data_IF_773331561210
#
_entry.id   IF_773331561210
#
_cell.length_a   1.000
_cell.length_b   1.000
_cell.length_c   1.000
_cell.angle_alpha   90.00
_cell.angle_beta   90.00
_cell.angle_gamma   90.00
#
_symmetry.space_group_name_H-M   'P 1'
#
loop_
_entity.id
_entity.type
_entity.pdbx_description
1 polymer ?
#
# COMPACT_ATOMS: atom_id res chain seq x y z
N UNK A 1 -24.26 11.37 -26.51
CA UNK A 1 -24.14 12.35 -25.20
C UNK A 1 -25.09 11.43 -23.98
N UNK A 2 -24.16 10.46 -23.30
CA UNK A 2 -24.74 10.11 -22.31
C UNK A 2 -24.64 10.94 -20.79
N UNK A 3 -26.03 10.56 -20.64
CA UNK A 3 -26.47 12.22 -19.23
C UNK A 3 -25.58 11.58 -18.57
N UNK A 4 -25.20 12.15 -17.52
CA UNK A 4 -24.01 12.15 -15.97
C UNK A 4 -24.67 11.39 -15.60
N UNK A 5 -24.53 9.93 -14.79
CA UNK A 5 -25.44 9.47 -13.69
C UNK A 5 -24.73 10.50 -12.68
N UNK A 6 -25.56 11.15 -12.24
CA UNK A 6 -24.78 11.69 -10.74
C UNK A 6 -25.85 10.42 -9.89
N UNK A 7 -24.69 9.14 -9.13
CA UNK A 7 -24.38 8.58 -8.39
C UNK A 7 -24.01 9.44 -7.51
N UNK A 8 -24.45 9.28 -6.09
CA UNK A 8 -23.88 9.49 -4.73
C UNK A 8 -23.19 8.30 -4.38
N UNK A 9 -21.95 8.89 -4.05
CA UNK A 9 -20.76 8.08 -3.90
C UNK A 9 -20.80 6.62 -2.78
N UNK A 10 -21.02 5.49 -3.12
CA UNK A 10 -21.15 4.24 -2.65
C UNK A 10 -19.75 3.85 -1.45
N UNK A 11 -19.74 4.09 -0.63
CA UNK A 11 -18.80 3.61 0.19
C UNK A 11 -18.91 2.19 0.37
N UNK A 12 -17.67 1.41 -0.02
CA UNK A 12 -17.21 0.10 0.43
C UNK A 12 -17.61 -0.21 2.09
N UNK A 13 -18.30 -0.71 2.53
CA UNK A 13 -18.58 -1.18 3.98
C UNK A 13 -18.74 -2.67 4.15
N UNK A 14 -18.34 -3.22 5.32
CA UNK A 14 -18.47 -4.79 5.05
C UNK A 14 -19.40 -4.51 6.10
N UNK A 15 -20.42 -6.06 5.55
CA UNK A 15 -21.68 -6.03 6.76
C UNK A 15 -21.25 -6.10 8.13
N UNK A 16 -20.61 -7.16 8.39
CA UNK A 16 -19.72 -7.03 9.72
C UNK A 16 -18.38 -6.33 10.01
N UNK A 17 -18.13 -5.36 11.15
CA UNK A 17 -17.04 -4.98 11.06
C UNK A 17 -16.20 -5.14 11.18
N UNK A 18 -14.60 -4.92 10.66
CA UNK A 18 -13.82 -5.73 10.32
C UNK A 18 -12.60 -4.09 10.57
N UNK A 19 -11.25 -4.52 11.32
CA UNK A 19 -10.06 -4.24 11.29
C UNK A 19 -8.82 -5.11 10.97
N UNK A 20 -8.14 -4.11 11.38
CA UNK A 20 -6.45 -4.61 11.28
C UNK A 20 -6.02 -5.30 12.86
N UNK A 21 -6.09 -6.39 12.84
CA UNK A 21 -5.93 -7.62 14.10
C UNK A 21 -4.00 -7.44 14.05
N UNK A 22 -3.33 -7.39 13.01
CA UNK A 22 -2.08 -7.08 12.83
C UNK A 22 -1.78 -7.05 11.67
N UNK A 23 -0.13 -6.24 11.97
CA UNK A 23 0.62 -5.55 11.17
C UNK A 23 1.94 -5.66 10.82
N UNK A 24 2.47 -5.77 10.05
CA UNK A 24 3.88 -5.89 9.65
C UNK A 24 4.86 -5.13 8.26
N UNK A 25 5.90 -5.34 8.88
CA UNK A 25 7.13 -4.57 7.51
C UNK A 25 8.47 -5.46 6.88
N UNK A 26 8.64 -4.99 5.86
CA UNK A 26 10.25 -5.35 5.17
C UNK A 26 10.26 -4.49 4.77
N UNK A 27 11.87 -4.13 4.70
CA UNK A 27 12.60 -3.46 3.80
C UNK A 27 14.16 -3.69 3.77
N UNK A 28 14.31 -3.76 2.41
CA UNK A 28 15.76 -4.39 3.13
C UNK A 28 16.91 -3.58 3.06
N UNK A 29 17.64 -4.10 3.33
CA UNK A 29 19.09 -3.34 4.42
C UNK A 29 19.97 -2.31 3.93
N UNK A 30 19.63 -3.00 2.06
CA UNK A 30 20.83 -2.06 1.63
C UNK A 30 20.41 -0.63 1.15
N UNK A 31 21.26 0.59 0.79
CA UNK A 31 20.81 1.83 0.55
C UNK A 31 21.39 1.84 -0.82
N UNK A 32 20.94 2.29 -1.80
CA UNK A 32 21.43 3.30 -2.76
C UNK A 32 21.46 4.30 -3.02
N UNK A 33 22.15 5.66 -2.40
CA UNK A 33 21.84 6.99 -2.95
C UNK A 33 21.76 7.41 -3.77
N UNK A 34 20.57 8.20 -4.08
CA UNK A 34 20.11 8.66 -5.78
C UNK A 34 21.21 9.55 -6.37
N UNK A 35 22.41 10.37 -5.30
CA UNK A 35 23.33 10.94 -5.92
C UNK A 35 24.43 9.81 -6.34
N UNK A 36 24.54 8.32 -6.20
CA UNK A 36 25.08 7.73 -7.19
C UNK A 36 24.64 7.43 -8.16
N UNK A 37 23.16 7.42 -8.58
CA UNK A 37 22.53 7.24 -9.63
C UNK A 37 23.03 8.47 -10.75
N UNK A 38 22.79 9.79 -10.23
CA UNK A 38 23.24 11.14 -10.30
C UNK A 38 24.56 10.88 -10.88
N UNK A 39 25.54 10.81 -10.59
CA UNK A 39 26.70 10.81 -10.87
C UNK A 39 27.25 9.38 -12.07
N UNK A 40 26.18 8.45 -12.36
CA UNK A 40 26.78 7.83 -13.08
C UNK A 40 26.13 8.76 -14.77
N UNK A 41 24.51 9.44 -14.55
CA UNK A 41 23.49 9.39 -15.26
C UNK A 41 24.39 11.14 -15.66
N UNK A 42 23.97 11.34 -15.34
CA UNK A 42 23.77 13.64 -15.04
C UNK A 42 25.48 13.97 -14.50
N UNK A 43 26.50 13.35 -14.61
CA UNK A 43 27.57 13.91 -13.83
C UNK A 43 27.63 14.34 -12.47
N UNK A 44 26.28 13.84 -11.71
CA UNK A 44 26.38 14.53 -10.32
C UNK A 44 24.95 15.64 -10.63
N UNK A 45 24.65 16.82 -11.75
CA UNK A 45 23.73 17.96 -11.83
C UNK A 45 22.12 17.18 -11.80
N UNK A 46 21.64 18.11 -11.51
CA UNK A 46 20.45 18.18 -10.98
C UNK A 46 19.47 17.77 -9.88
N UNK A 47 18.02 17.99 -9.81
CA UNK A 47 17.82 17.90 -8.69
C UNK A 47 17.51 16.27 -7.80
N UNK A 48 17.64 16.17 -7.12
CA UNK A 48 17.52 14.77 -6.71
C UNK A 48 15.59 14.26 -6.34
N UNK A 49 15.14 13.51 -6.46
CA UNK A 49 13.61 13.33 -6.22
C UNK A 49 13.12 12.47 -4.84
N UNK A 50 14.40 12.28 -4.17
CA UNK A 50 14.70 11.16 -2.97
C UNK A 50 16.13 11.27 -2.84
N UNK A 51 16.62 10.84 -0.98
CA UNK A 51 17.67 10.74 -0.79
C UNK A 51 18.50 9.93 -0.61
N UNK A 52 17.17 8.54 -0.91
CA UNK A 52 18.16 7.03 -1.02
C UNK A 52 16.92 5.96 -1.23
N UNK A 53 17.45 5.36 -1.52
CA UNK A 53 16.17 3.77 -2.02
C UNK A 53 16.92 2.51 -1.69
N UNK A 54 15.82 1.77 -1.05
CA UNK A 54 16.36 0.51 -0.27
C UNK A 54 16.27 -0.38 -1.59
N UNK A 55 17.25 -1.46 -2.06
CA UNK A 55 17.62 -2.61 -2.35
C UNK A 55 17.56 -3.65 -2.43
N UNK A 56 17.41 -4.42 -2.72
CA UNK A 56 17.32 -6.13 -2.29
C UNK A 56 18.24 -6.71 -1.96
N UNK A 57 19.10 -7.54 -1.40
CA UNK A 57 20.05 -8.68 -1.68
C UNK A 57 19.79 -9.31 -2.74
N UNK A 58 20.89 -10.29 -2.81
CA UNK A 58 20.70 -11.32 -4.02
C UNK A 58 20.12 -12.76 -3.40
N UNK A 59 19.47 -12.46 -2.24
CA UNK A 59 18.74 -13.85 -1.71
C UNK A 59 17.38 -12.98 -1.28
N UNK A 60 17.08 -11.84 -1.68
CA UNK A 60 15.46 -11.12 -1.30
C UNK A 60 15.02 -11.38 -2.61
N UNK A 61 13.77 -10.93 -2.61
CA UNK A 61 12.50 -11.00 -3.82
C UNK A 61 11.43 -10.68 -2.47
N UNK A 62 10.40 -10.42 -4.06
CA UNK A 62 9.17 -10.46 -3.24
C UNK A 62 8.34 -11.80 -2.34
N UNK A 63 8.60 -12.71 -2.42
CA UNK A 63 8.31 -14.19 -1.89
C UNK A 63 9.03 -14.00 -0.61
N UNK A 64 10.32 -13.76 -0.37
CA UNK A 64 11.43 -13.73 0.75
C UNK A 64 10.62 -12.26 1.54
N UNK A 65 10.89 -11.34 1.37
CA UNK A 65 10.13 -10.26 1.84
C UNK A 65 8.95 -10.28 1.85
N UNK A 66 7.92 -10.23 1.66
CA UNK A 66 6.20 -10.81 2.23
C UNK A 66 6.55 -11.66 3.38
N UNK A 67 7.02 -13.23 3.32
CA UNK A 67 7.06 -13.65 4.77
C UNK A 67 7.31 -13.36 5.90
N UNK A 68 8.77 -12.66 5.54
CA UNK A 68 9.41 -11.59 6.58
C UNK A 68 8.08 -10.70 7.57
N UNK A 69 7.25 -10.09 6.10
CA UNK A 69 6.57 -9.09 6.58
C UNK A 69 5.58 -9.76 7.29
N UNK A 70 5.21 -10.68 6.73
CA UNK A 70 4.15 -11.89 7.00
C UNK A 70 4.05 -12.28 8.47
N UNK A 71 5.28 -12.58 8.96
CA UNK A 71 6.06 -13.31 10.43
C UNK A 71 5.79 -11.96 11.22
N UNK A 72 6.20 -10.85 10.53
CA UNK A 72 6.06 -9.90 11.70
C UNK A 72 4.42 -9.37 12.14
N UNK A 73 3.97 -9.46 10.92
CA UNK A 73 1.97 -8.92 10.92
C UNK A 73 1.45 -10.60 12.24
N UNK A 74 1.99 -11.69 11.80
CA UNK A 74 1.95 -12.99 13.02
C UNK A 74 1.89 -12.67 14.06
N UNK A 75 3.13 -12.11 14.26
CA UNK A 75 3.96 -11.94 16.03
C UNK A 75 2.91 -10.65 16.45
N UNK A 76 2.31 -9.72 15.58
CA UNK A 76 1.64 -8.31 16.26
C UNK A 76 0.19 -9.01 16.64
N UNK A 77 -0.26 -9.87 15.29
CA UNK A 77 -1.93 -10.31 15.90
C UNK A 77 -1.43 -11.28 16.66
N UNK A 78 -0.90 -12.12 17.06
CA UNK A 78 -1.10 -13.31 18.46
C UNK A 78 -2.02 -14.35 17.35
N UNK A 79 -2.03 -14.56 16.57
CA UNK A 79 -3.19 -15.72 16.19
C UNK A 79 -3.05 -17.11 15.88
N UNK A 80 -3.10 -18.21 15.78
CA UNK A 80 -3.63 -19.42 14.66
C UNK A 80 -2.97 -19.12 13.69
N UNK A 81 -1.66 -19.64 12.63
CA UNK A 81 -2.02 -19.18 11.37
C UNK A 81 -2.85 -20.10 10.71
N UNK A 82 -3.54 -21.02 11.29
CA UNK A 82 -4.59 -22.12 10.72
C UNK A 82 -5.56 -21.74 10.30
N UNK A 83 -5.92 -20.22 11.53
CA UNK A 83 -7.31 -20.08 11.09
C UNK A 83 -7.34 -18.58 10.18
N UNK A 84 -6.16 -18.16 9.80
CA UNK A 84 -6.06 -17.26 8.41
C UNK A 84 -7.11 -17.85 6.85
N UNK A 85 -8.03 -17.73 6.50
CA UNK A 85 -8.80 -17.91 5.51
C UNK A 85 -8.44 -17.58 4.21
N UNK A 86 -7.64 -16.41 4.16
CA UNK A 86 -6.74 -16.17 3.01
C UNK A 86 -5.59 -15.28 3.39
N UNK A 87 -4.51 -15.68 2.35
CA UNK A 87 -3.46 -15.10 2.01
C UNK A 87 -3.23 -14.59 0.87
N UNK A 88 -3.36 -13.62 0.54
CA UNK A 88 -3.31 -12.62 -1.02
C UNK A 88 -2.03 -11.64 -0.85
N UNK A 89 -1.40 -11.62 -1.83
CA UNK A 89 -0.08 -11.16 -2.25
C UNK A 89 -0.44 -10.10 -3.61
N UNK A 90 -0.92 -8.87 -3.16
CA UNK A 90 -0.20 -7.95 -4.37
C UNK A 90 0.85 -7.39 -4.50
N UNK A 91 1.38 -7.60 -6.18
CA UNK A 91 2.85 -6.77 -6.39
C UNK A 91 2.43 -6.50 -8.35
N UNK A 92 3.61 -6.10 -8.66
CA UNK A 92 3.55 -5.63 -10.16
C UNK A 92 4.98 -6.64 -10.35
N UNK A 93 5.79 -7.09 -9.40
CA UNK A 93 7.18 -7.83 -9.61
C UNK A 93 7.29 -9.57 -8.91
N UNK A 94 5.87 -9.83 -8.58
CA UNK A 94 6.19 -11.08 -8.97
C UNK A 94 6.92 -12.14 -9.52
N UNK A 95 7.91 -13.00 -8.55
CA UNK A 95 9.27 -13.67 -9.22
C UNK A 95 8.38 -14.99 -10.07
N UNK A 96 7.24 -15.04 -10.28
CA UNK A 96 6.90 -16.30 -11.44
C UNK A 96 5.58 -15.67 -11.74
N UNK A 97 5.47 -15.67 -13.40
CA UNK A 97 4.00 -15.53 -13.89
C UNK A 97 3.12 -16.29 -13.92
N UNK A 98 3.38 -17.71 -13.29
CA UNK A 98 2.45 -18.70 -13.26
C UNK A 98 2.27 -19.22 -12.21
N UNK A 99 3.15 -19.52 -11.25
CA UNK A 99 3.38 -20.26 -9.66
C UNK A 99 2.73 -19.23 -8.85
N UNK A 100 2.33 -18.81 -8.31
CA UNK A 100 1.66 -18.11 -7.24
C UNK A 100 2.61 -17.53 -5.78
N UNK A 101 3.05 -16.37 -5.76
CA UNK A 101 3.61 -15.66 -4.23
C UNK A 101 3.12 -16.43 -3.13
N UNK A 102 1.93 -16.41 -3.19
CA UNK A 102 0.77 -16.30 -1.66
C UNK A 102 0.78 -17.54 -1.76
N UNK A 103 0.94 -18.79 -1.87
CA UNK A 103 1.66 -19.74 -2.09
C UNK A 103 2.45 -20.77 -1.18
N UNK A 104 3.68 -19.50 -1.27
CA UNK A 104 4.58 -19.87 -0.81
C UNK A 104 4.64 -19.37 0.49
N UNK A 105 4.19 -18.21 0.80
CA UNK A 105 3.91 -17.01 2.21
C UNK A 105 3.22 -18.16 2.73
N UNK A 106 2.33 -18.39 2.58
CA UNK A 106 1.11 -19.12 3.39
C UNK A 106 2.03 -20.83 3.71
N UNK A 107 2.72 -21.32 3.09
CA UNK A 107 3.30 -22.50 3.65
C UNK A 107 4.19 -22.26 4.56
N UNK A 108 4.82 -20.74 4.25
CA UNK A 108 6.37 -20.46 5.16
C UNK A 108 5.51 -19.55 6.19
N UNK A 109 4.47 -19.78 6.72
CA UNK A 109 3.60 -19.07 7.83
C UNK A 109 2.83 -19.82 8.32
N UNK A 110 2.95 -21.28 8.04
CA UNK A 110 2.03 -22.31 8.64
C UNK A 110 0.36 -22.07 8.02
N UNK A 111 -0.56 -21.63 7.42
CA UNK A 111 -1.37 -21.09 6.80
C UNK A 111 -2.00 -22.18 6.22
N UNK A 112 -1.16 -23.14 5.69
CA UNK A 112 -1.93 -24.19 4.91
C UNK A 112 -2.46 -25.43 6.06
N UNK A 113 -3.37 -26.76 5.30
CA UNK A 113 -3.73 -26.27 3.75
C UNK A 113 -5.32 -25.09 3.44
N UNK A 114 -5.85 -25.58 4.49
CA UNK A 114 -7.28 -24.72 4.71
C UNK A 114 -7.49 -23.04 4.47
N UNK A 115 -6.83 -22.39 3.10
CA UNK A 115 -6.42 -21.14 3.50
C UNK A 115 -6.99 -20.63 1.65
N UNK A 116 -7.23 -19.65 1.40
CA UNK A 116 -6.99 -19.71 0.21
C UNK A 116 -5.83 -18.66 -0.22
N UNK A 117 -5.31 -18.63 -1.17
CA UNK A 117 -4.06 -17.93 -1.64
C UNK A 117 -4.14 -17.56 -2.98
N UNK A 118 -4.28 -16.01 -3.31
CA UNK A 118 -3.71 -15.75 -4.81
C UNK A 118 -3.34 -14.50 -4.94
N UNK A 119 -2.34 -14.27 -6.36
CA UNK A 119 -1.48 -12.87 -6.06
C UNK A 119 -2.65 -11.76 -7.00
N UNK A 120 -2.30 -10.50 -6.59
CA UNK A 120 -3.59 -9.50 -7.19
C UNK A 120 -2.05 -8.75 -7.52
N UNK A 121 -3.15 -8.29 -9.43
CA UNK A 121 -2.07 -7.27 -9.89
C UNK A 121 -3.24 -5.87 -10.11
N UNK A 122 -2.49 -4.51 -9.48
CA UNK A 122 -3.11 -3.58 -10.27
C UNK A 122 -1.88 -2.88 -9.72
N UNK A 123 -0.75 -3.04 -10.59
CA UNK A 123 0.42 -2.67 -10.53
C UNK A 123 0.55 -1.81 -8.79
N UNK A 124 0.81 -0.59 -7.99
CA UNK A 124 1.37 0.23 -7.67
C UNK A 124 0.03 0.05 -6.20
N UNK A 125 -0.99 -0.39 -7.03
CA UNK A 125 -2.64 -0.62 -5.86
C UNK A 125 -2.69 -2.18 -5.32
N UNK A 126 -2.15 -2.86 -6.44
CA UNK A 126 -2.02 -4.05 -5.89
C UNK A 126 -2.31 -4.56 -4.61
N UNK A 127 -1.68 -4.41 -3.96
CA UNK A 127 -1.71 -4.42 -2.29
C UNK A 127 -3.41 -4.07 -1.42
N UNK A 128 -3.53 -2.89 -2.02
CA UNK A 128 -4.89 -2.01 -1.31
C UNK A 128 -5.65 -2.72 -1.89
N UNK A 129 -5.75 -3.58 -3.72
CA UNK A 129 -7.04 -4.77 -3.46
C UNK A 129 -7.28 -5.52 -2.67
N UNK A 130 -6.07 -6.40 -2.62
CA UNK A 130 -5.91 -7.34 -2.07
C UNK A 130 -6.64 -7.23 -0.64
N UNK A 131 -6.14 -5.61 -0.06
CA UNK A 131 -6.55 -5.22 1.47
C UNK A 131 -8.13 -5.19 1.31
N UNK A 132 -8.77 -4.32 0.38
CA UNK A 132 -10.12 -4.58 -0.01
C UNK A 132 -11.09 -5.85 -0.26
N UNK A 133 -10.46 -6.79 -0.69
CA UNK A 133 -11.11 -8.17 -0.82
C UNK A 133 -10.89 -9.01 0.39
N UNK A 134 -9.62 -8.78 1.31
CA UNK A 134 -9.47 -8.96 2.64
C UNK A 134 -10.97 -8.79 3.35
N UNK A 135 -10.80 -7.07 3.47
CA UNK A 135 -12.26 -6.60 4.07
C UNK A 135 -13.24 -7.41 3.64
N UNK A 136 -13.78 -7.36 2.80
CA UNK A 136 -14.82 -8.41 2.15
C UNK A 136 -15.13 -9.76 2.66
N UNK A 137 -13.75 -10.26 2.78
CA UNK A 137 -14.14 -11.77 3.13
C UNK A 137 -14.81 -12.09 4.50
N UNK A 138 -13.85 -10.92 5.39
CA UNK A 138 -13.86 -11.25 6.89
C UNK A 138 -15.35 -10.64 6.91
N UNK A 139 -15.74 -9.67 6.56
CA UNK A 139 -16.89 -8.69 6.35
C UNK A 139 -18.48 -9.32 6.20
N UNK A 140 -17.90 -10.18 5.39
CA UNK A 140 -19.00 -11.17 4.73
C UNK A 140 -19.41 -12.36 6.20
N UNK A 141 -18.49 -12.61 7.12
CA UNK A 141 -18.47 -14.00 7.60
C UNK A 141 -17.68 -15.41 7.12
N UNK A 142 -17.15 -14.95 5.63
CA UNK A 142 -16.70 -15.96 5.30
C UNK A 142 -15.38 -16.66 5.43
N UNK A 143 -14.71 -16.10 6.38
CA UNK A 143 -13.37 -15.99 6.92
C UNK A 143 -13.20 -15.74 8.29
N UNK A 144 -12.71 -15.70 9.47
CA UNK A 144 -12.76 -14.93 10.68
C UNK A 144 -11.25 -13.93 10.38
N UNK A 145 -10.06 -14.60 9.92
CA UNK A 145 -9.11 -13.44 9.31
C UNK A 145 -8.45 -13.93 8.17
N UNK A 146 -7.97 -12.46 7.41
CA UNK A 146 -7.08 -13.18 6.19
C UNK A 146 -6.42 -11.60 6.12
N UNK A 147 -5.39 -12.34 5.77
CA UNK A 147 -3.89 -11.51 5.53
C UNK A 147 -3.97 -10.62 3.85
N UNK A 148 -3.40 -9.55 3.92
CA UNK A 148 -3.61 -8.94 2.98
C UNK A 148 -1.89 -8.57 2.48
N UNK A 149 -1.30 -8.46 1.79
CA UNK A 149 0.10 -8.09 1.43
C UNK A 149 0.06 -6.87 0.23
N UNK A 150 1.14 -6.46 0.53
CA UNK A 150 1.87 -5.35 -0.40
C UNK A 150 3.25 -5.47 -0.89
N UNK A 151 3.50 -5.82 -1.60
CA UNK A 151 5.12 -6.05 -1.73
C UNK A 151 5.48 -5.64 -3.31
N UNK A 152 6.95 -5.22 -3.53
CA UNK A 152 7.45 -5.00 -4.49
C UNK A 152 8.70 -4.94 -4.41
N UNK A 153 9.51 -5.78 -5.54
CA UNK A 153 11.15 -4.98 -5.66
C UNK A 153 11.17 -4.79 -7.16
N UNK A 154 10.71 -3.12 -7.37
CA UNK A 154 10.88 -2.54 -8.86
C UNK A 154 12.27 -2.26 -9.72
N UNK A 155 12.14 -2.44 -10.60
CA UNK A 155 13.52 -1.91 -11.64
C UNK A 155 12.93 -0.59 -12.78
N UNK A 156 13.46 0.35 -12.21
CA UNK A 156 13.87 1.45 -13.67
C UNK A 156 14.65 0.96 -14.64
N UNK A 157 14.28 1.54 -15.88
CA UNK A 157 15.57 1.43 -16.97
C UNK A 157 16.47 2.66 -16.47
N UNK A 158 17.81 1.64 -16.26
CA UNK A 158 18.81 2.76 -16.53
C UNK A 158 18.91 3.89 -17.04
N UNK A 159 19.16 5.18 -16.21
CA UNK A 159 19.30 6.37 -16.59
C UNK A 159 17.81 7.09 -16.96
N UNK A 160 16.37 6.24 -16.67
CA UNK A 160 15.30 6.67 -16.05
C UNK A 160 14.99 7.63 -15.30
N UNK A 161 13.93 8.08 -15.31
CA UNK A 161 13.70 8.75 -13.83
C UNK A 161 13.29 7.72 -12.63
N UNK A 162 12.68 6.31 -13.39
CA UNK A 162 12.49 5.48 -12.59
C UNK A 162 13.19 4.92 -11.46
N UNK A 163 14.68 4.49 -12.46
CA UNK A 163 16.00 4.36 -11.58
C UNK A 163 15.94 4.81 -10.36
N UNK A 164 15.87 6.39 -10.26
CA UNK A 164 16.36 6.94 -9.05
C UNK A 164 15.45 6.42 -7.99
N UNK A 165 13.56 6.53 -8.07
CA UNK A 165 13.06 6.35 -7.26
C UNK A 165 12.59 4.98 -6.90
N UNK A 166 12.75 3.80 -7.81
CA UNK A 166 12.09 2.73 -7.54
C UNK A 166 12.85 1.55 -6.41
N UNK A 167 12.27 1.43 -5.38
CA UNK A 167 12.70 0.65 -4.42
C UNK A 167 11.57 -0.50 -3.71
N UNK A 168 12.80 -1.33 -3.20
CA UNK A 168 12.11 -2.55 -2.54
C UNK A 168 11.78 -2.27 -1.44
N UNK A 169 10.51 -3.44 -1.23
CA UNK A 169 10.34 -3.33 0.18
C UNK A 169 8.37 -3.53 0.39
N UNK A 170 8.15 -3.36 1.90
CA UNK A 170 6.18 -3.70 1.70
C UNK A 170 5.87 -3.84 3.31
N UNK A 171 4.94 -4.43 3.30
CA UNK A 171 3.77 -5.11 4.16
C UNK A 171 2.50 -5.72 4.51
N UNK A 172 2.25 -6.25 5.07
CA UNK A 172 1.10 -7.53 5.66
C UNK A 172 0.75 -6.44 6.33
N UNK A 173 -1.39 -6.96 6.43
CA UNK A 173 -2.30 -6.60 7.34
C UNK A 173 -3.23 -8.28 7.48
N UNK A 174 -3.00 -8.43 9.03
CA UNK A 174 -4.40 -9.48 8.93
C UNK A 174 -5.30 -8.40 9.37
N UNK A 175 -6.40 -8.93 8.59
CA UNK A 175 -7.58 -8.41 8.90
C UNK A 175 -8.92 -9.41 9.23
N UNK A 176 -9.05 -8.77 10.30
CA UNK A 176 -10.02 -9.89 11.30
C UNK A 176 -11.41 -9.20 11.73
N UNK A 177 -11.94 -9.36 12.69
CA UNK A 177 -13.27 -8.87 13.47
C UNK A 177 -13.09 -7.31 14.04
N UNK A 178 -13.80 -6.40 14.10
CA UNK A 178 -13.81 -5.27 14.65
C UNK A 178 -13.82 -5.60 16.31
N UNK A 179 -13.60 -6.19 17.18
CA UNK A 179 -13.39 -6.04 18.28
C UNK A 179 -11.98 -6.99 19.09
N UNK A 180 -11.71 -7.40 18.00
CA UNK A 180 -10.07 -7.80 17.92
C UNK A 180 -9.05 -7.21 17.42
N UNK A 181 -9.22 -5.95 17.02
CA UNK A 181 -8.30 -5.06 15.72
C UNK A 181 -7.66 -4.05 16.50
N UNK A 182 -6.24 -4.12 15.98
CA UNK A 182 -5.92 -2.75 16.70
C UNK A 182 -6.12 -1.44 16.03
N UNK A 183 -7.00 -1.40 14.71
CA UNK A 183 -7.65 -0.37 14.23
C UNK A 183 -8.05 -0.77 12.97
N UNK A 184 -9.80 -0.19 13.36
CA UNK A 184 -11.17 -0.37 12.85
C UNK A 184 -11.35 0.33 11.61
N UNK A 185 -11.49 -0.32 10.12
CA UNK A 185 -11.51 -0.03 9.01
C UNK A 185 -13.16 0.47 8.85
N UNK A 186 -13.34 1.60 8.97
CA UNK A 186 -14.83 2.02 8.95
C UNK A 186 -15.53 2.24 7.62
N UNK A 187 -14.95 2.42 6.19
CA UNK A 187 -15.49 2.42 4.88
C UNK A 187 -13.97 2.44 4.10
N UNK A 188 -13.66 2.18 2.42
CA UNK A 188 -13.36 2.39 1.70
C UNK A 188 -14.01 3.10 0.76
N UNK A 189 -13.43 3.66 0.05
CA UNK A 189 -14.08 4.26 -1.31
C UNK A 189 -12.92 3.78 -2.69
N UNK A 190 -13.15 3.25 -3.93
CA UNK A 190 -12.79 3.04 -4.83
C UNK A 190 -13.23 3.73 -6.02
N UNK A 191 -11.68 4.87 -6.65
CA UNK A 191 -12.24 5.54 -7.78
C UNK A 191 -11.79 4.58 -9.13
N UNK A 192 -11.79 4.26 -10.20
CA UNK A 192 -11.04 3.74 -11.30
C UNK A 192 -11.48 4.30 -12.60
N UNK A 193 -10.21 4.70 -13.49
CA UNK A 193 -10.67 4.50 -14.81
C UNK A 193 -9.71 4.16 -15.93
N UNK A 194 -9.88 3.99 -17.15
CA UNK A 194 -8.97 3.49 -17.79
C UNK A 194 -8.18 4.27 -18.57
N UNK A 195 -6.90 4.58 -17.72
CA UNK A 195 -5.85 5.96 -18.09
C UNK A 195 -4.35 5.05 -18.02
N UNK A 196 -3.91 5.00 -19.45
CA UNK A 196 -2.54 4.60 -19.67
C UNK A 196 -1.54 5.04 -19.51
N UNK A 197 -0.94 5.65 -18.56
CA UNK A 197 0.00 6.71 -17.53
C UNK A 197 1.20 5.64 -17.89
N UNK A 198 1.11 4.33 -17.19
CA UNK A 198 2.25 3.49 -17.02
C UNK A 198 2.17 1.98 -17.17
N UNK A 199 2.82 1.02 -17.95
CA UNK A 199 2.39 -0.15 -18.30
C UNK A 199 4.09 -0.90 -18.36
N UNK A 200 3.89 -2.09 -18.62
CA UNK A 200 4.86 -3.29 -18.98
C UNK A 200 4.16 -4.35 -19.91
N UNK A 201 4.43 -4.40 -21.09
CA UNK A 201 4.04 -5.93 -21.90
C UNK A 201 4.75 -6.84 -21.64
N UNK A 202 4.05 -8.27 -21.72
CA UNK A 202 5.21 -9.28 -21.68
C UNK A 202 6.22 -9.18 -22.82
N UNK A 203 7.22 -9.29 -22.44
CA UNK A 203 9.38 -9.35 -22.80
C UNK A 203 9.48 -8.09 -22.71
N UNK A 204 8.82 -7.33 -22.27
CA UNK A 204 9.36 -6.28 -21.60
C UNK A 204 10.41 -5.94 -20.44
N UNK A 205 11.56 -5.99 -20.59
CA UNK A 205 12.18 -6.03 -19.40
C UNK A 205 12.34 -4.41 -18.89
N UNK A 206 11.66 -3.32 -18.79
CA UNK A 206 11.27 -2.22 -17.94
C UNK A 206 10.03 -2.04 -17.98
N UNK A 207 9.33 -1.19 -17.26
CA UNK A 207 8.11 -0.70 -17.60
C UNK A 207 8.16 0.54 -18.20
N UNK A 208 7.33 0.99 -19.18
CA UNK A 208 7.33 2.35 -19.91
C UNK A 208 6.36 3.16 -18.80
N UNK A 209 6.48 4.72 -19.06
CA UNK A 209 5.18 5.38 -18.33
C UNK A 209 5.00 6.90 -19.28
N UNK A 210 3.90 7.54 -19.45
CA UNK A 210 3.31 8.78 -20.24
C UNK A 210 3.83 9.78 -19.53
N UNK A 211 5.33 10.05 -19.03
CA UNK A 211 5.90 11.14 -18.38
C UNK A 211 4.84 11.85 -17.56
N UNK A 212 4.58 13.03 -17.97
CA UNK A 212 4.31 14.08 -17.03
C UNK A 212 2.53 13.52 -16.90
N UNK A 213 2.46 12.72 -17.76
CA UNK A 213 0.64 12.32 -17.72
C UNK A 213 0.69 10.99 -16.09
N UNK A 214 1.93 10.31 -16.24
CA UNK A 214 1.56 9.90 -14.66
C UNK A 214 1.22 10.85 -13.59
N UNK A 215 1.67 11.95 -13.63
CA UNK A 215 1.22 13.13 -12.61
C UNK A 215 -0.09 13.46 -12.90
N UNK A 216 -0.27 14.21 -13.37
CA UNK A 216 -1.17 14.89 -14.53
C UNK A 216 -1.79 14.36 -15.81
N UNK A 217 -3.36 13.62 -15.55
CA UNK A 217 -4.01 13.90 -14.85
C UNK A 217 -3.95 12.29 -13.64
N UNK A 218 -2.95 11.24 -14.03
CA UNK A 218 -3.35 9.97 -13.47
C UNK A 218 -3.44 10.18 -11.93
N UNK A 219 -2.05 10.15 -11.80
CA UNK A 219 -2.02 10.32 -9.72
C UNK A 219 -2.73 11.28 -8.78
N UNK A 220 -2.52 12.78 -9.23
CA UNK A 220 -3.13 13.90 -8.63
C UNK A 220 -5.09 13.58 -8.66
N UNK A 221 -5.59 12.95 -9.64
CA UNK A 221 -7.16 13.13 -10.05
C UNK A 221 -7.39 12.32 -9.52
N UNK A 222 -6.62 10.93 -9.13
CA UNK A 222 -7.45 9.83 -8.85
C UNK A 222 -6.82 9.65 -7.24
N UNK A 223 -6.02 10.14 -6.60
CA UNK A 223 -6.53 10.19 -5.59
C UNK A 223 -6.76 11.20 -4.61
N UNK A 224 -7.23 12.60 -5.29
CA UNK A 224 -7.63 12.98 -5.02
C UNK A 224 -9.80 13.12 -5.12
N UNK A 225 -10.02 12.28 -6.59
CA UNK A 225 -11.34 12.05 -6.16
C UNK A 225 -11.78 11.03 -5.26
N UNK A 226 -10.64 10.07 -4.95
CA UNK A 226 -10.77 8.77 -3.97
C UNK A 226 -11.05 9.44 -2.34
N UNK A 227 -10.20 10.23 -2.74
CA UNK A 227 -9.94 10.78 -0.79
C UNK A 227 -11.30 12.04 -0.77
N UNK A 228 -11.80 12.60 -1.87
CA UNK A 228 -12.63 13.57 -1.53
C UNK A 228 -14.39 12.64 -1.16
N UNK A 229 -14.25 11.87 -2.11
CA UNK A 229 -15.64 11.09 -2.26
C UNK A 229 -15.86 9.74 -0.91
N UNK A 230 -14.82 9.56 -0.61
CA UNK A 230 -14.52 9.06 0.96
C UNK A 230 -15.03 10.27 2.04
N UNK A 231 -14.60 11.28 2.06
CA UNK A 231 -14.33 12.14 2.88
C UNK A 231 -15.70 12.86 3.42
N UNK A 232 -16.30 12.82 1.71
CA UNK A 232 -17.85 13.61 1.51
C UNK A 232 -18.61 12.30 2.11
N UNK A 233 -18.83 11.68 1.69
CA UNK A 233 -19.68 10.14 2.19
C UNK A 233 -19.66 9.88 3.41
N UNK A 234 -18.55 10.66 4.24
CA UNK A 234 -18.36 9.92 5.42
C UNK A 234 -18.45 11.17 6.40
N UNK A 235 -18.99 12.19 5.98
CA UNK A 235 -19.02 13.47 6.17
C UNK A 235 -17.91 13.85 7.16
N UNK A 236 -16.66 13.99 6.93
CA UNK A 236 -15.26 13.92 7.18
C UNK A 236 -14.84 15.30 6.61
N UNK A 237 -13.70 15.74 7.01
CA UNK A 237 -12.51 16.84 5.65
C UNK A 237 -11.26 16.51 6.71
N UNK A 238 -10.38 17.38 5.58
CA UNK A 238 -8.86 16.87 6.52
C UNK A 238 -8.78 17.20 8.10
N UNK A 239 -9.46 18.24 8.70
CA UNK A 239 -9.38 17.93 9.95
C UNK A 239 -9.78 17.42 11.51
N UNK A 240 -10.53 16.34 10.50
CA UNK A 240 -10.78 15.14 11.47
C UNK A 240 -9.89 14.11 11.59
N UNK A 241 -9.15 14.13 10.64
CA UNK A 241 -8.17 12.98 10.24
C UNK A 241 -6.69 13.56 11.40
N UNK A 242 -6.47 12.60 11.91
CA UNK A 242 -5.23 12.62 12.59
C UNK A 242 -3.75 12.92 11.90
N UNK A 243 -4.10 11.85 11.01
CA UNK A 243 -2.74 11.14 10.42
C UNK A 243 -3.63 10.72 8.52
N UNK A 244 -2.75 11.36 7.59
CA UNK A 244 -3.11 10.62 6.46
C UNK A 244 -1.88 9.98 5.52
N UNK A 245 -1.91 9.14 5.10
CA UNK A 245 -1.00 8.22 4.38
C UNK A 245 -1.21 8.08 2.60
N UNK A 246 -0.51 8.46 1.77
CA UNK A 246 -0.56 8.84 0.23
C UNK A 246 0.11 7.64 -0.47
N UNK A 247 -0.33 7.45 -1.74
CA UNK A 247 0.93 6.79 -2.87
C UNK A 247 1.92 7.44 -2.24
N UNK A 248 3.32 6.81 -3.23
CA UNK A 248 4.24 7.96 -2.69
C UNK A 248 5.54 7.49 -3.94
N UNK A 249 5.24 8.25 -5.29
CA UNK A 249 6.33 7.98 -6.14
C UNK A 249 7.58 8.82 -6.00
N UNK A 250 7.49 9.76 -5.13
CA UNK A 250 8.94 10.46 -5.06
C UNK A 250 8.39 11.28 -3.98
N UNK A 251 9.23 12.12 -3.35
CA UNK A 251 8.66 13.03 -1.98
C UNK A 251 7.89 14.26 -2.73
N UNK A 252 7.66 14.95 -3.56
CA UNK A 252 6.92 15.92 -3.85
C UNK A 252 5.58 15.30 -4.07
N UNK A 253 5.03 14.16 -4.74
CA UNK A 253 3.96 14.35 -4.99
C UNK A 253 2.59 13.63 -3.62
N UNK A 254 3.60 13.18 -2.79
CA UNK A 254 2.43 13.16 -1.87
C UNK A 254 2.25 14.27 -0.80
N UNK A 255 2.93 15.20 -0.51
CA UNK A 255 2.85 16.34 -0.06
C UNK A 255 1.97 17.58 -0.99
N UNK A 256 2.42 17.74 -2.42
CA UNK A 256 1.19 18.33 -3.67
C UNK A 256 -0.06 17.80 -3.09
N UNK A 257 -0.36 16.90 -3.01
CA UNK A 257 -1.54 15.90 -3.04
C UNK A 257 -2.36 16.25 -1.84
N UNK A 258 -1.68 16.42 -0.84
CA UNK A 258 -1.83 16.37 0.87
C UNK A 258 -2.40 17.77 1.14
N UNK A 259 -1.18 18.87 0.60
CA UNK A 259 -1.48 20.54 0.29
C UNK A 259 -3.37 20.70 -0.19
N UNK A 260 -3.21 20.09 -1.05
CA UNK A 260 -4.38 19.91 -2.39
C UNK A 260 -5.94 19.75 -1.59
N UNK A 261 -5.47 18.63 -0.61
CA UNK A 261 -6.97 18.01 -0.19
C UNK A 261 -6.91 18.80 1.54
N UNK A 262 -6.16 19.60 1.76
CA UNK A 262 -6.09 20.54 3.19
C UNK A 262 -5.80 19.72 4.54
N UNK A 263 -4.75 18.81 4.16
CA UNK A 263 -3.54 18.54 5.09
C UNK A 263 -2.36 18.82 5.19
N UNK A 264 -1.88 19.06 6.49
CA UNK A 264 -0.68 19.94 6.72
C UNK A 264 0.33 18.68 6.46
N UNK A 265 1.89 19.03 6.60
CA UNK A 265 2.98 18.36 6.31
C UNK A 265 2.79 17.14 7.76
N UNK A 266 2.63 17.86 9.03
CA UNK A 266 2.65 17.04 10.40
C UNK A 266 1.62 15.49 10.12
N UNK A 267 0.44 16.01 9.15
CA UNK A 267 -0.08 14.78 8.79
C UNK A 267 -0.01 13.66 8.59
N UNK A 268 1.24 13.96 7.62
CA UNK A 268 1.81 13.03 6.66
C UNK A 268 3.21 12.71 7.17
N UNK A 269 3.68 13.46 7.71
CA UNK A 269 5.12 12.62 8.32
C UNK A 269 5.18 11.51 8.69
N UNK A 270 4.62 11.01 9.48
CA UNK A 270 4.90 9.75 10.24
C UNK A 270 5.12 8.64 8.59
N UNK A 271 4.12 8.60 7.71
CA UNK A 271 4.09 7.84 6.36
C UNK A 271 4.54 8.13 5.60
N UNK A 272 5.39 9.56 5.05
CA UNK A 272 6.73 10.00 4.30
C UNK A 272 7.46 9.01 4.18
N UNK A 273 7.74 7.77 4.43
CA UNK A 273 9.24 7.00 4.22
C UNK A 273 9.84 7.37 2.50
N UNK A 274 9.19 7.61 1.54
CA UNK A 274 9.92 7.56 0.07
C UNK A 274 11.13 8.12 -0.20
N UNK A 275 11.34 9.11 0.79
CA UNK A 275 12.89 10.08 0.76
C UNK A 275 14.00 9.37 1.28
N UNK A 276 13.85 8.19 1.97
CA UNK A 276 14.79 7.08 3.11
C UNK A 276 14.52 5.45 2.48
N UNK A 277 13.33 5.13 1.48
CA UNK A 277 13.32 3.92 1.24
C UNK A 277 13.05 3.83 -0.68
N UNK A 278 12.50 4.89 -1.43
CA UNK A 278 11.88 5.14 -2.27
C UNK A 278 10.59 4.63 -2.36
N UNK A 279 9.89 4.38 -3.93
CA UNK A 279 8.77 4.06 -3.72
C UNK A 279 8.91 2.32 -4.27
N UNK A 280 8.15 2.09 -2.87
CA UNK A 280 7.72 0.71 -2.89
C UNK A 280 6.32 -0.04 -3.64
N UNK A 281 6.09 0.95 -4.56
CA UNK A 281 5.41 0.38 -5.28
C UNK A 281 4.10 -0.08 -4.63
N UNK A 282 3.28 -1.74 -5.10
CA UNK A 282 2.27 -1.98 -4.32
C UNK A 282 2.11 -1.58 -2.83
N UNK A 283 3.41 -1.74 -1.98
CA UNK A 283 3.96 -1.59 -0.98
C UNK A 283 4.06 -0.23 -0.13
N UNK A 284 3.58 0.76 -1.49
CA UNK A 284 4.20 2.20 -0.83
C UNK A 284 3.07 2.85 0.33
N UNK A 285 1.40 2.53 0.00
CA UNK A 285 0.61 2.86 0.87
C UNK A 285 0.66 1.92 2.19
N UNK A 286 1.33 0.89 1.72
CA UNK A 286 1.18 0.03 2.89
C UNK A 286 1.91 0.08 4.18
N UNK A 287 3.00 0.35 3.53
CA UNK A 287 4.16 0.31 4.15
C UNK A 287 4.35 1.89 5.26
N UNK A 288 3.61 2.67 4.61
CA UNK A 288 3.35 4.20 4.82
C UNK A 288 1.84 4.06 6.52
N UNK A 289 0.94 3.38 5.89
CA UNK A 289 0.01 3.26 7.36
C UNK A 289 0.77 2.35 8.50
N UNK A 290 1.80 1.58 8.08
CA UNK A 290 2.30 0.46 8.63
C UNK A 290 3.39 1.41 9.88
N UNK A 291 4.25 2.52 9.66
CA UNK A 291 4.94 3.08 10.10
C UNK A 291 3.91 4.40 11.08
N UNK A 292 3.02 5.33 9.98
CA UNK A 292 1.95 5.38 11.12
C UNK A 292 1.11 4.95 12.31
N UNK A 293 0.87 3.54 11.79
CA UNK A 293 0.35 2.55 13.64
C UNK A 293 1.32 2.35 14.46
N UNK A 294 2.54 2.79 14.27
CA UNK A 294 3.61 2.48 14.95
C UNK A 294 3.41 4.10 16.19
N UNK A 295 3.50 4.69 15.43
CA UNK A 295 2.93 6.39 16.21
C UNK A 295 1.85 6.05 16.72
N UNK A 296 0.31 6.02 16.02
CA UNK A 296 -0.60 5.92 16.44
C UNK A 296 -1.01 6.21 17.67
N UNK A 297 -2.21 6.85 18.30
CA UNK A 297 -3.06 6.75 19.62
C UNK A 297 -4.31 6.41 19.64
N UNK A 298 -4.33 5.37 20.76
CA UNK A 298 -6.38 5.50 20.74
C UNK A 298 -7.22 6.62 20.04
N UNK A 299 -8.16 6.21 19.68
CA UNK A 299 -8.79 7.23 19.11
C UNK A 299 -9.12 7.84 17.68
N UNK A 300 -6.76 8.10 17.38
CA UNK A 300 -6.23 8.83 16.02
C UNK A 300 -7.23 8.04 14.58
N UNK A 301 -7.65 9.16 13.47
CA UNK A 301 -8.49 8.52 12.53
C UNK A 301 -6.99 8.98 11.93
N UNK A 302 -7.05 7.99 10.90
CA UNK A 302 -6.26 7.94 9.69
C UNK A 302 -6.87 7.63 8.31
N UNK A 303 -6.80 8.81 7.36
CA UNK A 303 -7.35 8.37 5.93
C UNK A 303 -5.77 7.76 4.95
N UNK A 304 -6.20 6.67 4.55
CA UNK A 304 -5.04 5.96 3.61
C UNK A 304 -5.72 5.75 1.88
N UNK A 305 -4.81 6.42 1.32
CA UNK A 305 -4.86 6.80 -0.03
C UNK A 305 -3.95 5.85 -1.23
N UNK A 306 -4.43 4.75 -1.14
CA UNK A 306 -3.57 4.06 -2.35
C UNK A 306 -3.70 5.06 -3.70
N UNK A 307 -2.36 4.12 -4.80
CA UNK A 307 -2.65 4.86 -6.27
C UNK A 307 -2.02 3.78 -6.82
N UNK A 308 -2.90 3.47 -8.15
CA UNK A 308 -1.64 2.22 -9.28
C UNK A 308 -2.09 2.84 -10.33
N UNK A 309 -1.20 2.75 -11.12
CA UNK A 309 -1.41 3.11 -12.81
C UNK A 309 -2.23 2.55 -13.55
N UNK A 310 -2.83 2.88 -14.75
CA UNK A 310 -3.88 2.14 -15.66
C UNK A 310 -5.10 2.17 -15.73
N UNK A 311 -5.33 3.25 -14.35
CA UNK A 311 -5.49 3.68 -13.53
C UNK A 311 -6.57 3.78 -11.97
N UNK A 312 -6.05 3.48 -10.80
CA UNK A 312 -6.92 3.64 -9.56
C UNK A 312 -6.49 3.85 -8.77
N UNK A 313 -7.73 5.12 -7.67
CA UNK A 313 -7.12 4.82 -5.94
C UNK A 313 -8.20 4.40 -5.61
N UNK A 314 -7.43 3.53 -4.06
CA UNK A 314 -8.71 3.35 -2.99
C UNK A 314 -8.26 4.09 -1.69
N UNK A 315 -9.71 4.97 -1.17
CA UNK A 315 -9.25 5.68 0.16
C UNK A 315 -9.93 4.52 1.05
N UNK A 316 -8.95 4.59 2.65
CA UNK A 316 -9.89 3.57 3.03
C UNK A 316 -9.71 4.96 4.82
N UNK A 317 -11.03 4.63 5.45
CA UNK A 317 -11.45 5.24 6.77
C UNK A 317 -10.83 4.44 7.88
N UNK A 318 -9.92 4.98 8.61
CA UNK A 318 -9.39 3.78 9.61
C UNK A 318 -9.29 4.70 10.97
N UNK A 319 -10.04 3.86 12.15
CA UNK A 319 -9.83 4.58 13.06
C UNK A 319 -9.09 3.67 14.24
N UNK A 320 -7.82 3.91 15.21
CA UNK A 320 -7.18 3.39 16.08
C UNK A 320 -7.99 2.92 16.99
N UNK A 321 -7.91 1.83 17.75
CA UNK A 321 -8.58 1.10 18.85
C UNK A 321 -7.60 1.30 20.12
N UNK A 322 -7.97 0.98 21.64
CA UNK A 322 -7.04 1.24 23.01
C UNK A 322 -6.28 0.01 22.66
N UNK A 323 -6.67 -1.30 21.70
CA UNK A 323 -5.73 -2.76 21.65
C UNK A 323 -4.47 -2.21 20.93
N UNK A 324 -4.30 -0.80 20.40
CA UNK A 324 -3.15 -0.80 19.39
C UNK A 324 -1.94 -0.75 20.68
N UNK A 325 -2.13 -0.32 22.12
CA UNK A 325 -1.12 0.31 22.89
C UNK A 325 -0.76 -1.53 23.59
N UNK A 326 -1.89 -2.64 23.40
CA UNK A 326 -1.28 -4.01 24.22
C UNK A 326 -0.27 -4.84 22.67
N UNK A 327 -0.19 -3.90 22.05
CA UNK A 327 0.63 -4.79 20.95
C UNK A 327 2.39 -4.01 19.78
N UNK A 328 2.07 -2.65 20.55
CA UNK A 328 3.41 -1.78 20.77
C UNK A 328 4.62 -3.02 21.11
N UNK A 329 5.22 -2.89 19.89
CA UNK A 329 7.07 -3.33 20.29
C UNK A 329 7.18 -5.00 20.17
N UNK A 330 5.88 -5.76 19.66
CA UNK A 330 6.19 -6.81 19.46
C UNK A 330 6.35 -7.34 18.41
N UNK A 331 6.62 -6.57 17.48
CA UNK A 331 7.01 -6.73 15.84
C UNK A 331 8.62 -5.79 15.77
#
# INVERSE_FOLDING_TARGET
MTTPHTHSPTLLKPAKPVGIVGYGAYVPRFRLPAKEVARVWTGGKGGLPIKEKAVPGMDEDVITMSIEAARNAMKRAQIDPHELRAVWVGSESHPYAVKPTSTLVAEAIGAVPNTQAADWEFACKAGTEALVAAMGLVGSGMGHYAMAMGMDTPQGNPGDALEYTAGAGGGAYILGPAEESLAVINAAYSYVTDTPDFWRRENQKYPEHGMRFTGEPAYFKHIAEAATHLMEASGTTAKDYTWAVFHQPNTKFPQRVAGQLGFSMEQIQPGLLVPMIGNTYAGAAVIGLTATLDVAKPGDRILMVSFGSGAGSVAFDIIVTDRITERAGLA
#
